data_IF_656980976908
#
_entry.id   IF_656980976908
#
_cell.length_a   1.000
_cell.length_b   1.000
_cell.length_c   1.000
_cell.angle_alpha   90.00
_cell.angle_beta   90.00
_cell.angle_gamma   90.00
#
_symmetry.space_group_name_H-M   'P 1'
#
loop_
_entity.id
_entity.type
_entity.pdbx_description
1 polymer ?
#
# COMPACT_ATOMS: atom_id res chain seq x y z
N UNK A 1 -6.83 -7.23 -19.11
CA UNK A 1 -7.47 -6.86 -18.36
C UNK A 1 -8.43 -6.91 -17.47
N UNK A 2 -9.60 -6.64 -18.64
CA UNK A 2 -11.01 -6.78 -18.70
C UNK A 2 -11.74 -8.11 -17.75
N UNK A 3 -10.75 -9.48 -18.84
CA UNK A 3 -11.08 -10.65 -18.73
C UNK A 3 -10.64 -11.21 -16.97
N UNK A 4 -9.84 -10.10 -16.43
CA UNK A 4 -9.38 -10.91 -15.09
C UNK A 4 -9.95 -10.04 -14.04
N UNK A 5 -10.22 -8.83 -13.85
CA UNK A 5 -10.94 -7.82 -13.47
C UNK A 5 -12.08 -7.06 -13.91
N UNK A 6 -13.29 -7.40 -14.50
CA UNK A 6 -14.05 -7.27 -15.16
C UNK A 6 -15.08 -6.00 -14.63
N UNK A 7 -14.97 -5.77 -13.34
CA UNK A 7 -15.76 -4.74 -12.19
C UNK A 7 -14.93 -4.60 -11.00
N UNK A 8 -15.38 -3.41 -11.21
CA UNK A 8 -14.57 -3.04 -8.95
C UNK A 8 -15.07 -4.07 -8.12
N UNK A 9 -15.95 -4.88 -8.29
CA UNK A 9 -16.62 -6.02 -7.23
C UNK A 9 -15.20 -6.86 -7.01
N UNK A 10 -14.79 -7.34 -8.27
CA UNK A 10 -13.87 -8.22 -8.36
C UNK A 10 -12.72 -7.64 -7.67
N UNK A 11 -12.25 -6.80 -7.90
CA UNK A 11 -11.03 -6.12 -6.89
C UNK A 11 -11.31 -5.76 -5.73
N UNK A 12 -12.55 -5.69 -5.44
CA UNK A 12 -12.81 -5.58 -3.78
C UNK A 12 -13.17 -6.96 -3.49
N UNK A 13 -13.35 -8.25 -3.53
CA UNK A 13 -13.06 -9.58 -3.31
C UNK A 13 -11.63 -10.03 -3.43
N UNK A 14 -10.84 -9.07 -4.79
CA UNK A 14 -9.53 -10.26 -4.51
C UNK A 14 -8.62 -9.60 -3.20
N UNK A 15 -9.03 -7.90 -3.19
CA UNK A 15 -8.25 -7.48 -1.83
C UNK A 15 -8.69 -8.27 -0.61
N UNK A 16 -9.90 -8.67 -0.35
CA UNK A 16 -10.09 -9.44 0.86
C UNK A 16 -9.44 -11.01 1.22
N UNK A 17 -8.72 -11.32 -0.10
CA UNK A 17 -7.73 -12.30 0.35
C UNK A 17 -6.53 -11.70 0.99
N UNK A 18 -6.30 -10.33 1.61
CA UNK A 18 -5.21 -9.83 2.22
C UNK A 18 -5.37 -10.93 3.64
N UNK A 19 -4.55 -11.53 4.56
CA UNK A 19 -4.73 -12.01 5.88
C UNK A 19 -4.47 -11.29 7.44
N UNK A 20 -4.73 -10.30 6.59
CA UNK A 20 -4.48 -8.81 7.45
C UNK A 20 -5.99 -8.17 7.81
N UNK A 21 -6.52 -8.28 6.59
CA UNK A 21 -8.35 -7.54 6.74
C UNK A 21 -8.77 -8.18 7.75
N UNK A 22 -10.20 -7.94 8.24
CA UNK A 22 -11.24 -8.02 9.22
C UNK A 22 -12.01 -8.85 8.62
N UNK A 23 -12.46 -8.73 6.73
CA UNK A 23 -13.37 -9.72 6.38
C UNK A 23 -12.24 -10.30 5.28
N UNK A 24 -11.22 -11.28 6.13
CA UNK A 24 -10.16 -11.80 5.38
C UNK A 24 -11.03 -13.12 4.75
N UNK A 25 -11.28 -13.48 3.27
CA UNK A 25 -11.71 -14.60 2.73
C UNK A 25 -10.17 -15.85 2.67
N UNK A 26 -10.25 -16.89 2.87
CA UNK A 26 -9.02 -17.67 2.80
C UNK A 26 -9.01 -18.26 1.72
N UNK A 27 -8.95 -17.46 0.02
CA UNK A 27 -9.55 -17.76 -0.98
C UNK A 27 -8.02 -18.13 -1.80
N UNK A 28 -7.39 -18.83 -2.83
CA UNK A 28 -5.78 -18.78 -3.40
C UNK A 28 -5.94 -17.60 -4.42
N UNK A 29 -5.25 -16.75 -4.24
CA UNK A 29 -5.39 -16.10 -5.43
C UNK A 29 -4.34 -16.18 -6.85
N UNK A 30 -4.87 -16.55 -7.74
CA UNK A 30 -4.28 -17.16 -9.37
C UNK A 30 -3.38 -15.89 -9.66
N UNK A 31 -2.05 -16.45 -10.15
CA UNK A 31 -0.53 -15.58 -10.42
C UNK A 31 -1.44 -14.55 -11.20
N UNK A 32 -2.49 -14.77 -12.39
CA UNK A 32 -2.88 -13.48 -13.00
C UNK A 32 -3.86 -12.82 -12.21
N UNK A 33 -4.17 -12.90 -11.27
CA UNK A 33 -4.82 -11.97 -10.54
C UNK A 33 -4.14 -11.03 -9.39
N UNK A 34 -3.38 -11.73 -9.36
CA UNK A 34 -2.38 -11.36 -8.37
C UNK A 34 -1.45 -9.97 -9.45
N UNK A 35 -1.01 -10.79 -10.62
CA UNK A 35 -0.23 -9.50 -11.49
C UNK A 35 -1.02 -8.47 -12.22
N UNK A 36 -2.43 -8.61 -12.00
CA UNK A 36 -3.44 -7.67 -12.33
C UNK A 36 -4.13 -6.32 -11.31
N UNK A 37 -3.68 -7.01 -9.57
CA UNK A 37 -3.59 -6.14 -8.50
C UNK A 37 -2.12 -5.38 -8.45
N UNK A 38 -0.75 -6.13 -9.26
CA UNK A 38 0.66 -5.38 -9.01
C UNK A 38 0.02 -4.13 -10.11
N UNK A 39 -0.45 -4.55 -11.46
CA UNK A 39 -0.62 -3.13 -12.65
C UNK A 39 -1.44 -2.11 -11.60
N UNK A 40 -2.64 -2.66 -11.59
CA UNK A 40 -2.87 -1.56 -10.59
C UNK A 40 -2.31 -0.84 -9.80
N UNK A 41 -2.08 -1.26 -8.86
CA UNK A 41 -0.81 -0.61 -7.69
C UNK A 41 -0.23 0.11 -8.40
N UNK A 42 0.74 0.09 -9.37
CA UNK A 42 1.82 0.98 -10.48
C UNK A 42 1.02 2.02 -10.49
N UNK A 43 -0.53 1.72 -11.66
CA UNK A 43 -0.58 2.61 -12.11
C UNK A 43 -1.33 4.06 -11.48
N UNK A 44 -2.21 3.27 -10.03
CA UNK A 44 -1.93 4.40 -9.33
C UNK A 44 -0.84 4.94 -8.22
N UNK A 45 0.04 4.28 -8.24
CA UNK A 45 1.33 5.01 -7.83
C UNK A 45 2.17 5.95 -9.38
N UNK A 46 1.72 5.86 -9.66
CA UNK A 46 1.75 7.41 -11.17
C UNK A 46 1.12 8.41 -11.04
N UNK A 47 -0.27 7.90 -10.86
CA UNK A 47 -1.23 8.71 -10.64
C UNK A 47 -0.88 9.77 -8.82
N UNK A 48 -0.46 9.14 -7.86
CA UNK A 48 -0.34 9.62 -6.72
C UNK A 48 1.01 10.28 -6.44
N UNK A 49 2.09 9.97 -7.64
CA UNK A 49 3.33 10.04 -7.06
C UNK A 49 3.94 11.83 -6.92
N UNK A 50 3.53 12.77 -7.20
CA UNK A 50 3.12 14.20 -6.34
C UNK A 50 2.84 14.13 -5.31
N UNK A 51 2.06 13.42 -5.05
CA UNK A 51 1.37 13.37 -3.39
C UNK A 51 2.81 12.76 -2.55
N UNK A 52 2.90 11.56 -3.30
CA UNK A 52 3.80 10.45 -2.59
C UNK A 52 5.17 10.97 -2.26
N UNK A 53 5.53 12.06 -3.21
CA UNK A 53 6.89 13.36 -3.03
C UNK A 53 6.67 14.35 -2.25
N UNK A 54 5.74 14.86 -1.65
CA UNK A 54 5.37 15.60 -0.96
C UNK A 54 5.63 15.13 0.57
N UNK A 55 5.04 13.83 0.48
CA UNK A 55 4.96 13.36 1.80
C UNK A 55 6.34 12.95 1.97
N UNK A 56 7.33 12.38 1.25
CA UNK A 56 8.21 11.59 1.41
C UNK A 56 9.74 13.03 2.19
N UNK A 57 9.22 14.29 1.45
CA UNK A 57 9.86 15.71 1.58
C UNK A 57 9.41 16.01 2.67
N UNK A 58 7.76 15.89 3.34
CA UNK A 58 7.84 16.47 4.89
C UNK A 58 8.21 15.67 5.82
N UNK A 59 8.83 14.50 5.57
CA UNK A 59 10.07 13.80 6.56
C UNK A 59 11.17 14.36 6.94
N UNK A 60 11.76 14.44 5.38
CA UNK A 60 12.98 15.27 5.21
C UNK A 60 13.63 16.76 6.20
N UNK A 61 12.31 17.62 5.88
CA UNK A 61 12.06 18.60 7.28
C UNK A 61 11.18 18.72 8.03
N UNK A 62 10.72 18.27 8.82
CA UNK A 62 9.95 17.90 9.61
C UNK A 62 9.82 19.12 10.70
N UNK A 63 10.51 20.28 10.49
CA UNK A 63 10.50 21.89 11.33
C UNK A 63 9.45 22.85 10.45
N UNK A 64 9.15 22.69 9.10
CA UNK A 64 8.92 23.30 8.46
C UNK A 64 7.47 22.62 7.77
N UNK A 65 7.38 21.04 7.64
CA UNK A 65 6.47 20.39 7.15
C UNK A 65 5.50 19.35 8.33
N UNK A 66 5.75 19.24 8.97
CA UNK A 66 5.12 18.52 10.45
C UNK A 66 3.91 18.16 10.07
N UNK A 67 3.25 18.98 9.45
CA UNK A 67 1.49 18.87 9.42
C UNK A 67 1.31 17.73 8.78
N UNK A 68 2.36 17.74 7.08
CA UNK A 68 1.68 17.03 5.80
C UNK A 68 1.92 15.37 6.20
N UNK A 69 2.94 15.15 7.11
CA UNK A 69 3.50 14.13 7.78
C UNK A 69 2.10 13.63 8.58
N UNK A 70 1.79 14.33 9.88
CA UNK A 70 1.05 14.09 10.58
C UNK A 70 -0.19 13.56 10.28
N UNK A 71 -0.63 14.16 9.51
CA UNK A 71 -2.01 14.66 8.46
C UNK A 71 -2.15 12.74 7.55
N UNK A 72 -0.78 13.10 7.23
CA UNK A 72 -0.84 11.25 6.54
C UNK A 72 -1.08 10.37 7.51
N UNK A 73 -0.15 10.53 8.22
CA UNK A 73 0.33 9.05 9.37
C UNK A 73 -1.28 9.09 9.51
N UNK A 74 -1.81 10.41 10.43
CA UNK A 74 -3.26 9.79 10.97
C UNK A 74 -3.85 9.70 10.22
N UNK A 75 -4.62 9.55 9.03
CA UNK A 75 -5.29 9.33 7.75
C UNK A 75 -5.17 7.70 7.25
N UNK A 76 -3.58 7.53 7.46
CA UNK A 76 -3.10 5.81 7.55
C UNK A 76 -3.54 4.67 8.37
N UNK A 77 -3.25 5.54 10.02
CA UNK A 77 -4.11 4.79 11.02
C UNK A 77 -5.67 4.46 11.09
N UNK A 78 -6.11 5.46 11.02
CA UNK A 78 -7.81 5.21 10.12
C UNK A 78 -7.89 4.66 9.30
N UNK A 79 -7.11 4.44 8.02
CA UNK A 79 -7.89 3.34 7.54
C UNK A 79 -7.62 1.80 7.58
N UNK A 80 -6.04 1.50 8.52
CA UNK A 80 -6.09 0.26 9.30
C UNK A 80 -6.97 0.41 10.33
N UNK A 81 -7.41 1.05 11.07
CA UNK A 81 -8.73 0.65 11.84
C UNK A 81 -10.01 0.30 10.95
N UNK A 82 -10.33 1.10 10.27
CA UNK A 82 -11.56 1.12 9.75
C UNK A 82 -11.33 -0.93 9.11
N UNK A 83 -10.38 -1.02 8.09
CA UNK A 83 -10.07 -2.29 7.50
C UNK A 83 -9.58 -3.50 8.25
N UNK A 84 -8.38 -3.30 8.76
CA UNK A 84 -7.61 -4.50 9.34
C UNK A 84 -7.86 -4.99 10.53
N UNK A 85 -7.59 -6.28 10.95
CA UNK A 85 -8.01 -6.88 12.06
C UNK A 85 -6.92 -6.13 13.23
N UNK A 86 -7.09 -5.46 13.94
CA UNK A 86 -6.55 -5.02 15.01
C UNK A 86 -6.02 -6.32 16.35
N UNK A 87 -6.18 -7.41 16.53
CA UNK A 87 -5.88 -8.40 17.11
C UNK A 87 -4.61 -8.99 16.38
N UNK A 88 -4.00 -8.98 14.97
CA UNK A 88 -2.87 -9.45 14.39
C UNK A 88 -1.47 -8.57 15.16
N UNK A 89 -0.95 -9.62 15.27
CA UNK A 89 0.75 -9.20 15.63
C UNK A 89 1.24 -7.99 14.50
N UNK A 90 0.73 -8.51 13.04
CA UNK A 90 1.68 -7.73 12.26
C UNK A 90 0.96 -6.57 11.78
N UNK A 91 -0.39 -6.18 11.88
CA UNK A 91 -0.96 -5.14 12.13
C UNK A 91 -0.90 -4.24 13.74
N UNK A 92 -0.48 -4.74 14.44
CA UNK A 92 0.20 -3.95 15.62
C UNK A 92 1.53 -3.08 15.44
N UNK A 93 1.91 -3.91 14.88
CA UNK A 93 3.80 -3.68 14.15
C UNK A 93 3.26 -2.55 13.23
N UNK A 94 2.14 -2.53 12.50
CA UNK A 94 2.07 -1.28 11.52
C UNK A 94 1.20 -0.04 12.25
N UNK A 95 0.92 -0.35 13.33
CA UNK A 95 0.06 1.43 14.23
C UNK A 95 1.31 1.22 15.14
N UNK A 96 2.18 1.04 15.51
CA UNK A 96 3.65 1.32 16.43
C UNK A 96 4.35 2.45 15.69
N UNK A 97 3.60 3.78 16.17
CA UNK A 97 4.18 4.73 15.94
C UNK A 97 6.03 5.00 15.87
N UNK A 98 6.81 4.11 16.81
CA UNK A 98 8.26 4.02 16.93
C UNK A 98 8.78 3.28 15.83
N UNK A 99 7.90 2.28 15.19
CA UNK A 99 8.44 1.42 14.40
C UNK A 99 7.78 1.39 12.74
N UNK A 100 6.60 2.26 12.92
CA UNK A 100 5.82 2.76 11.35
C UNK A 100 6.20 3.26 10.31
N UNK A 101 7.43 4.36 10.99
CA UNK A 101 8.18 5.45 10.26
C UNK A 101 8.50 4.37 9.24
N UNK A 102 9.44 3.58 9.48
CA UNK A 102 10.40 3.23 8.58
C UNK A 102 9.34 2.27 7.41
N UNK A 103 8.14 1.80 7.86
CA UNK A 103 7.85 0.51 6.75
C UNK A 103 6.99 1.42 6.14
N UNK A 104 6.31 2.59 6.70
CA UNK A 104 5.59 3.83 5.93
C UNK A 104 6.68 4.46 5.07
N UNK A 105 7.64 4.73 4.79
CA UNK A 105 9.01 5.52 4.25
C UNK A 105 9.79 4.49 3.15
N UNK A 106 9.53 3.46 3.41
CA UNK A 106 10.20 1.78 2.71
C UNK A 106 8.96 1.82 1.46
N UNK A 107 7.72 2.24 1.92
CA UNK A 107 6.43 1.43 1.41
C UNK A 107 6.23 2.66 0.39
N UNK A 108 6.31 4.08 0.66
CA UNK A 108 6.22 5.09 0.11
C UNK A 108 7.44 5.35 -1.39
N UNK A 109 8.88 4.74 -0.73
CA UNK A 109 9.79 5.15 -1.58
C UNK A 109 9.46 4.04 -2.70
N UNK A 110 9.02 2.78 -2.23
CA UNK A 110 8.62 1.64 -3.41
C UNK A 110 7.72 1.77 -4.64
N UNK A 111 6.84 2.61 -3.86
CA UNK A 111 5.64 2.88 -4.65
C UNK A 111 5.67 4.23 -5.98
N UNK A 112 6.74 4.79 -5.02
CA UNK A 112 7.48 6.10 -6.00
C UNK A 112 8.43 5.74 -6.81
N UNK A 113 9.29 4.34 -6.81
CA UNK A 113 9.82 4.27 -7.62
C UNK A 113 9.32 3.26 -8.84
N UNK A 114 8.13 2.70 -8.77
CA UNK A 114 6.97 2.48 -9.78
C UNK A 114 6.32 3.68 -10.72
N UNK A 115 6.85 4.28 -10.79
CA UNK A 115 6.64 5.38 -11.93
C UNK A 115 7.36 4.93 -13.20
N UNK A 116 8.64 4.55 -12.95
CA UNK A 116 9.84 3.93 -14.15
C UNK A 116 8.99 3.10 -15.09
N UNK A 117 9.27 3.19 -16.13
CA UNK A 117 8.55 1.85 -17.05
C UNK A 117 9.25 0.62 -16.91
N UNK A 118 9.42 0.32 -15.97
CA UNK A 118 10.28 -0.81 -14.89
C UNK A 118 9.40 -1.07 -14.11
N UNK A 119 8.20 0.01 -13.42
CA UNK A 119 7.52 -0.03 -12.30
C UNK A 119 7.00 -1.26 -11.47
N UNK A 120 6.15 -2.29 -12.41
CA UNK A 120 5.40 -3.34 -12.78
C UNK A 120 6.54 -4.34 -12.01
N UNK A 121 7.54 -4.67 -12.81
CA UNK A 121 8.66 -5.81 -12.73
C UNK A 121 9.04 -5.56 -11.16
N UNK A 122 9.77 -3.94 -11.14
CA UNK A 122 10.13 -3.34 -9.57
C UNK A 122 9.14 -3.70 -8.22
N UNK A 123 7.80 -3.50 -8.23
CA UNK A 123 7.09 -3.80 -7.39
C UNK A 123 6.45 -5.80 -7.48
N UNK A 124 6.43 -5.85 -8.28
CA UNK A 124 6.67 -7.40 -8.23
C UNK A 124 7.66 -8.56 -8.10
N UNK A 125 8.96 -7.53 -7.86
CA UNK A 125 10.05 -8.30 -7.47
C UNK A 125 10.06 -7.51 -6.14
N UNK A 126 10.09 -6.72 -5.64
CA UNK A 126 9.99 -5.83 -4.20
C UNK A 126 8.61 -6.78 -3.38
N UNK A 127 7.80 -7.34 -3.82
CA UNK A 127 6.56 -8.24 -3.24
C UNK A 127 7.11 -10.35 -3.24
N UNK A 128 7.83 -10.49 -4.05
CA UNK A 128 8.09 -11.68 -3.80
C UNK A 128 9.61 -11.76 -3.46
N UNK A 129 10.28 -10.91 -2.88
CA UNK A 129 12.14 -11.11 -1.98
C UNK A 129 11.83 -10.62 -0.73
N UNK A 130 10.12 -10.48 -0.38
CA UNK A 130 10.23 -9.99 1.03
C UNK A 130 9.80 -11.09 2.15
#
# INVERSE_FOLDING_TARGET
MNDVLPNKITIWKLRNNNPLRKSYMNNNIKLEEFDALIKITVEMSRYLYPYMREILQSKEDPEQNSVIWNDFNQRFIELINERFNLHSVRVKKLLNLTVNDEILIKSLLTLSLCISNQGYQKLKNFLFNY
#
